data_IF_109603906094
#
_entry.id   IF_109603906094
#
_cell.length_a   1.000
_cell.length_b   1.000
_cell.length_c   1.000
_cell.angle_alpha   90.00
_cell.angle_beta   90.00
_cell.angle_gamma   90.00
#
_symmetry.space_group_name_H-M   'P 1'
#
loop_
_entity.id
_entity.type
_entity.pdbx_description
1 polymer ?
#
# COMPACT_ATOMS: atom_id res chain seq x y z
N UNK A 1 -8.63 17.40 -7.31
CA UNK A 1 -7.18 17.43 -7.26
C UNK A 1 -6.81 17.92 -5.87
N UNK A 2 -8.31 18.91 -5.11
CA UNK A 2 -7.97 18.70 -3.70
C UNK A 2 -9.15 17.64 -2.56
N UNK A 3 -10.61 17.25 -3.77
CA UNK A 3 -11.93 17.58 -2.63
C UNK A 3 -11.53 15.51 -2.31
N UNK A 4 -10.96 14.92 -2.94
CA UNK A 4 -10.39 13.64 -2.31
C UNK A 4 -9.84 13.41 -1.09
N UNK A 5 -9.02 14.13 -1.02
CA UNK A 5 -7.97 14.01 0.51
C UNK A 5 -9.04 14.48 1.64
N UNK A 6 -10.30 15.50 1.56
CA UNK A 6 -11.29 15.60 2.16
C UNK A 6 -11.91 14.05 2.47
N UNK A 7 -12.06 13.46 1.33
CA UNK A 7 -12.67 11.55 1.89
C UNK A 7 -12.25 11.23 2.97
N UNK A 8 -10.80 10.78 2.60
CA UNK A 8 -9.66 10.70 3.11
C UNK A 8 -10.04 10.90 4.87
N UNK A 9 -10.33 11.83 5.40
CA UNK A 9 -10.53 12.44 6.78
C UNK A 9 -11.03 11.45 7.60
N UNK A 10 -10.47 10.63 8.37
CA UNK A 10 -10.95 9.81 9.68
C UNK A 10 -11.60 10.89 11.06
N UNK A 11 -12.79 10.33 11.58
CA UNK A 11 -13.13 10.62 12.41
C UNK A 11 -13.26 9.50 13.30
N UNK A 12 -12.34 8.95 14.13
CA UNK A 12 -12.46 7.87 15.24
C UNK A 12 -12.32 8.57 16.88
N UNK A 13 -13.52 8.59 17.34
CA UNK A 13 -13.55 8.47 18.78
C UNK A 13 -12.56 8.27 19.94
N UNK A 14 -11.69 9.33 19.95
CA UNK A 14 -10.83 9.59 20.82
C UNK A 14 -11.16 11.12 21.17
N UNK A 15 -11.76 11.50 22.22
CA UNK A 15 -12.05 12.80 22.60
C UNK A 15 -12.17 13.73 21.51
N UNK A 16 -13.25 13.47 20.69
CA UNK A 16 -13.66 14.50 19.11
C UNK A 16 -12.52 14.78 18.39
N UNK A 17 -11.25 14.54 18.61
CA UNK A 17 -10.10 14.57 17.18
C UNK A 17 -10.05 14.15 16.03
N UNK A 18 -10.17 14.96 15.11
CA UNK A 18 -10.20 14.48 14.12
C UNK A 18 -8.61 14.05 12.91
N UNK A 19 -8.47 12.97 12.61
CA UNK A 19 -6.88 12.38 12.60
C UNK A 19 -7.16 12.36 11.00
N UNK A 20 -5.91 13.30 10.26
CA UNK A 20 -6.06 13.54 9.17
C UNK A 20 -4.76 12.52 8.11
N UNK A 21 -5.13 12.40 7.07
CA UNK A 21 -3.97 12.30 5.63
C UNK A 21 -3.73 13.70 5.11
N UNK A 22 -2.29 14.68 5.22
CA UNK A 22 -2.50 15.67 4.60
C UNK A 22 -0.99 15.71 4.05
N UNK A 23 -1.65 16.24 2.78
CA UNK A 23 -0.38 16.92 1.47
C UNK A 23 0.03 18.29 2.61
N UNK A 24 1.59 18.41 2.83
CA UNK A 24 2.10 19.66 3.35
C UNK A 24 1.66 21.09 2.31
N UNK A 25 1.22 21.87 2.23
CA UNK A 25 1.49 23.16 1.85
C UNK A 25 2.11 24.18 2.16
N UNK A 26 2.96 24.65 1.49
CA UNK A 26 4.41 26.16 2.41
C UNK A 26 3.28 26.97 2.58
N UNK A 27 3.47 27.97 3.67
CA UNK A 27 2.92 28.76 4.53
C UNK A 27 1.22 28.72 4.83
N UNK A 28 0.81 27.57 4.75
CA UNK A 28 -0.41 26.96 4.99
C UNK A 28 -0.55 26.74 6.81
N UNK A 29 -1.41 27.31 7.83
CA UNK A 29 -1.47 26.86 9.13
C UNK A 29 -1.90 25.43 9.29
N UNK A 30 -1.53 24.70 9.99
CA UNK A 30 -2.18 23.63 10.67
C UNK A 30 -3.82 23.81 11.52
N UNK A 31 -4.58 22.91 11.16
CA UNK A 31 -6.07 23.26 11.41
C UNK A 31 -6.25 21.71 11.94
N UNK A 32 -5.77 20.95 12.19
CA UNK A 32 -5.78 19.30 12.15
C UNK A 32 -4.96 18.57 12.81
N UNK A 33 -4.73 17.31 13.59
CA UNK A 33 -4.18 17.03 14.10
C UNK A 33 -3.70 15.40 12.54
N UNK A 34 -2.47 15.18 12.53
CA UNK A 34 -2.09 14.20 11.29
C UNK A 34 -1.65 12.80 11.68
N UNK A 35 -2.55 11.98 11.36
CA UNK A 35 -2.16 10.79 10.88
C UNK A 35 -0.50 10.16 10.34
N UNK A 36 -0.98 10.78 9.08
CA UNK A 36 0.28 11.15 7.84
C UNK A 36 0.28 12.19 7.18
N UNK A 37 1.31 13.10 7.73
CA UNK A 37 1.57 14.08 6.80
C UNK A 37 2.91 13.56 5.47
N UNK A 38 1.56 14.06 4.16
CA UNK A 38 2.64 13.65 2.88
C UNK A 38 3.60 15.31 2.61
N UNK A 39 4.88 15.08 1.98
CA UNK A 39 5.46 16.03 1.53
C UNK A 39 5.66 16.08 -0.03
N UNK A 40 6.05 17.02 -0.68
CA UNK A 40 6.66 16.86 -2.17
C UNK A 40 8.11 17.21 -1.80
N UNK A 41 9.37 16.28 -2.18
CA UNK A 41 10.53 16.48 -1.79
C UNK A 41 11.06 17.67 -3.22
N UNK A 42 11.40 18.53 -2.64
CA UNK A 42 12.20 19.55 -3.47
C UNK A 42 13.32 20.15 -3.26
N UNK A 43 14.41 21.11 -3.69
CA UNK A 43 15.15 22.03 -2.89
C UNK A 43 14.52 23.19 -2.58
N UNK A 44 13.16 23.40 -2.68
CA UNK A 44 12.54 24.88 -2.37
C UNK A 44 12.11 24.11 -0.63
N UNK A 45 12.02 23.00 -0.45
CA UNK A 45 11.24 22.91 1.55
C UNK A 45 12.40 22.91 2.00
N UNK A 46 11.48 23.88 2.72
CA UNK A 46 11.99 24.63 4.01
C UNK A 46 11.78 23.75 5.05
N UNK A 47 12.99 23.62 5.41
CA UNK A 47 13.08 22.26 6.87
C UNK A 47 12.42 22.14 7.78
N UNK A 48 12.82 23.68 8.33
CA UNK A 48 12.43 24.29 9.95
C UNK A 48 10.86 24.75 9.65
N UNK A 49 10.26 25.03 8.66
CA UNK A 49 9.01 25.08 8.28
C UNK A 49 8.18 23.92 8.58
N UNK A 50 8.36 23.32 8.00
CA UNK A 50 7.74 21.87 7.85
C UNK A 50 7.76 20.87 9.07
N UNK A 51 9.68 20.99 10.11
CA UNK A 51 9.46 20.11 11.02
C UNK A 51 8.36 20.99 12.32
N UNK A 52 8.17 22.41 12.48
CA UNK A 52 7.18 23.10 12.73
C UNK A 52 6.19 22.71 12.66
N UNK A 53 5.58 22.91 11.18
CA UNK A 53 4.07 22.05 10.90
C UNK A 53 3.84 20.57 11.46
N UNK A 54 4.90 19.58 11.71
CA UNK A 54 4.95 18.53 12.03
C UNK A 54 4.61 18.35 13.51
N UNK A 55 5.29 19.68 13.94
CA UNK A 55 4.89 19.15 15.52
C UNK A 55 3.60 19.77 15.94
N UNK A 56 3.23 21.17 15.62
CA UNK A 56 1.75 21.18 15.59
C UNK A 56 1.16 20.90 15.20
N UNK A 57 1.14 19.88 14.37
CA UNK A 57 -0.11 19.04 13.68
C UNK A 57 0.08 17.75 14.81
N UNK A 58 1.15 17.30 15.24
CA UNK A 58 1.50 16.35 15.95
C UNK A 58 1.45 15.00 15.20
N UNK A 59 1.86 14.99 13.91
CA UNK A 59 1.86 14.19 13.03
C UNK A 59 2.45 12.74 13.38
N UNK A 60 1.87 12.31 13.03
CA UNK A 60 2.57 10.81 13.85
C UNK A 60 3.52 10.02 12.50
N UNK A 61 3.59 10.15 11.40
CA UNK A 61 4.26 9.91 10.45
C UNK A 61 4.75 10.54 9.40
N UNK A 62 5.86 10.99 9.16
CA UNK A 62 5.95 12.12 7.83
C UNK A 62 6.98 11.24 6.84
N UNK A 63 5.59 11.17 5.37
CA UNK A 63 6.37 10.68 4.42
C UNK A 63 6.82 11.80 3.37
N UNK A 64 7.97 11.46 2.18
CA UNK A 64 8.22 12.30 1.84
C UNK A 64 7.88 11.69 0.41
N UNK A 65 7.36 12.28 -0.92
CA UNK A 65 6.77 12.04 -1.91
C UNK A 65 8.12 12.49 -2.51
N UNK A 66 9.09 11.18 -3.88
CA UNK A 66 9.81 11.71 -4.06
C UNK A 66 9.74 11.00 -5.68
N UNK A 67 9.54 12.19 -6.62
CA UNK A 67 9.28 12.11 -8.23
C UNK A 67 10.03 12.03 -8.76
N UNK A 68 11.74 12.41 -8.53
CA UNK A 68 12.37 12.40 -9.36
C UNK A 68 13.10 11.67 -9.20
N UNK A 69 13.72 10.87 -8.37
CA UNK A 69 14.50 9.97 -7.52
C UNK A 69 15.82 10.87 -7.35
N UNK A 70 15.72 12.16 -6.77
CA UNK A 70 17.07 12.84 -6.41
C UNK A 70 17.33 12.54 -4.95
N UNK A 71 18.72 12.66 -4.06
CA UNK A 71 18.17 12.92 -3.14
C UNK A 71 18.38 14.15 -2.57
N UNK A 72 17.46 14.67 -1.95
CA UNK A 72 17.15 16.12 -1.28
C UNK A 72 17.42 15.82 -0.15
N UNK A 73 17.82 17.28 0.47
CA UNK A 73 18.26 17.67 2.11
C UNK A 73 17.15 17.15 3.10
N UNK A 74 15.89 17.31 2.51
CA UNK A 74 14.69 17.22 2.81
C UNK A 74 13.83 16.03 3.21
N UNK A 75 15.02 15.21 2.70
CA UNK A 75 14.40 13.28 2.87
C UNK A 75 14.74 13.32 4.08
N UNK A 76 16.01 13.61 5.10
CA UNK A 76 16.69 13.29 6.12
C UNK A 76 15.61 13.59 7.33
N UNK A 77 14.67 14.29 7.11
CA UNK A 77 13.62 14.43 8.24
C UNK A 77 12.35 13.54 8.44
N UNK A 78 11.85 12.96 6.72
CA UNK A 78 10.73 11.98 6.50
C UNK A 78 11.08 10.50 7.19
N UNK A 79 10.26 10.08 7.56
CA UNK A 79 9.95 8.65 8.33
C UNK A 79 10.29 7.88 7.01
N UNK A 80 9.60 8.37 6.32
CA UNK A 80 9.37 6.96 5.18
C UNK A 80 9.55 8.21 4.03
N UNK A 81 9.83 7.57 2.71
CA UNK A 81 10.00 7.87 1.51
C UNK A 81 9.66 7.18 0.23
N UNK A 82 8.10 7.53 -0.40
CA UNK A 82 7.81 6.98 -1.45
C UNK A 82 8.00 6.99 -2.93
N UNK A 83 9.38 6.33 -3.95
CA UNK A 83 8.96 6.66 -5.10
C UNK A 83 8.59 6.61 -5.81
N UNK A 84 7.63 7.71 -6.40
CA UNK A 84 6.71 7.11 -7.83
C UNK A 84 6.67 8.56 -8.83
N UNK A 85 5.90 8.34 -9.80
CA UNK A 85 5.55 9.34 -10.89
C UNK A 85 5.20 10.42 -10.86
N UNK A 86 5.30 11.67 -10.84
CA UNK A 86 4.38 13.19 -10.89
C UNK A 86 3.10 13.20 -10.86
N UNK A 87 2.57 12.16 -12.01
CA UNK A 87 1.64 11.99 -12.16
C UNK A 87 0.67 10.56 -10.96
N UNK A 88 1.48 10.18 -10.46
CA UNK A 88 1.20 9.19 -9.30
C UNK A 88 0.97 9.64 -8.17
N UNK A 89 1.39 10.86 -7.85
CA UNK A 89 1.00 11.25 -6.56
C UNK A 89 -0.40 10.81 -5.65
N UNK A 90 -1.06 11.51 -6.66
CA UNK A 90 -2.86 11.33 -6.06
C UNK A 90 -2.79 9.68 -5.53
N UNK A 91 -2.70 8.75 -6.37
CA UNK A 91 -2.63 7.29 -6.43
C UNK A 91 -2.02 7.02 -4.81
N UNK A 92 -0.22 7.14 -5.03
CA UNK A 92 0.92 6.73 -3.68
C UNK A 92 -0.60 7.41 -2.61
N UNK A 93 -0.12 8.67 -2.45
CA UNK A 93 -1.52 9.36 -1.35
C UNK A 93 -2.85 8.11 -1.17
N UNK A 94 -3.59 7.90 -2.28
CA UNK A 94 -4.44 6.89 -1.91
C UNK A 94 -4.41 5.63 -1.24
N UNK A 95 -3.46 4.93 -2.25
CA UNK A 95 -3.02 3.79 -1.51
C UNK A 95 -2.55 3.33 -0.38
N UNK A 96 -2.72 4.92 0.38
CA UNK A 96 -2.70 4.50 1.64
C UNK A 96 -3.60 5.10 2.49
N UNK A 97 -4.50 6.41 2.03
CA UNK A 97 -5.24 6.92 2.68
C UNK A 97 -6.69 6.34 3.04
N UNK A 98 -7.33 5.64 1.98
CA UNK A 98 -8.42 4.40 2.43
C UNK A 98 -8.29 3.67 3.47
N UNK A 99 -6.53 3.19 3.89
CA UNK A 99 -6.57 1.84 4.58
C UNK A 99 -7.37 2.09 5.88
N UNK A 100 -8.03 3.08 6.15
CA UNK A 100 -9.02 3.49 7.81
C UNK A 100 -10.73 3.91 7.40
N UNK A 101 -10.82 3.97 5.87
CA UNK A 101 -11.96 4.25 5.42
C UNK A 101 -13.56 3.32 5.46
N UNK A 102 -14.25 3.80 5.96
CA UNK A 102 -15.78 2.89 6.00
C UNK A 102 -16.41 2.24 4.96
N UNK A 103 -16.38 0.93 4.77
CA UNK A 103 -16.93 0.52 3.34
C UNK A 103 -16.04 -0.28 2.83
N UNK A 104 -14.75 -1.06 3.49
CA UNK A 104 -13.71 -1.84 2.14
C UNK A 104 -14.40 -3.46 2.46
N UNK A 105 -14.34 -4.14 1.67
CA UNK A 105 -14.40 -5.46 1.34
C UNK A 105 -13.52 -6.33 2.25
N UNK A 106 -12.39 -5.89 2.04
CA UNK A 106 -10.89 -6.35 3.20
C UNK A 106 -10.92 -4.96 3.55
N UNK A 107 -10.31 -4.90 4.37
CA UNK A 107 -9.84 -3.55 4.94
C UNK A 107 -8.23 -4.20 6.15
N UNK A 108 -7.55 -3.10 6.53
CA UNK A 108 -6.35 -3.45 7.35
C UNK A 108 -6.75 -2.45 8.60
N UNK A 109 -5.89 -2.34 9.40
CA UNK A 109 -6.23 -1.51 10.51
C UNK A 109 -4.84 -0.12 10.58
N UNK A 110 -4.62 0.86 11.12
CA UNK A 110 -3.62 1.55 11.20
C UNK A 110 -2.16 0.76 11.75
N UNK A 111 -2.46 -0.38 12.69
CA UNK A 111 -1.58 -0.88 13.56
C UNK A 111 -0.94 -1.63 12.43
N UNK A 112 -1.42 -2.29 10.94
CA UNK A 112 -1.38 -3.00 9.93
C UNK A 112 -0.08 -2.43 9.40
N UNK A 113 -0.85 -0.95 9.07
CA UNK A 113 -0.13 -0.24 8.22
C UNK A 113 1.11 0.56 9.43
N UNK A 114 1.15 0.76 10.43
CA UNK A 114 2.61 1.18 10.90
C UNK A 114 3.98 0.08 11.29
N UNK A 115 2.85 -1.30 11.38
CA UNK A 115 4.17 -2.25 11.14
C UNK A 115 4.49 -2.33 9.80
N UNK A 116 4.07 -2.36 9.25
CA UNK A 116 4.39 -2.43 7.35
C UNK A 116 5.56 -1.08 7.39
N UNK A 117 4.98 -0.12 7.44
CA UNK A 117 6.11 1.21 7.65
C UNK A 117 7.23 1.46 8.44
N UNK A 118 7.43 0.56 9.55
CA UNK A 118 8.44 0.09 10.06
C UNK A 118 9.42 -0.59 9.65
N UNK A 119 9.37 -0.91 9.13
CA UNK A 119 10.49 -2.10 8.16
C UNK A 119 11.46 -1.44 7.47
N UNK A 120 11.24 -0.71 6.86
CA UNK A 120 12.59 0.52 6.62
C UNK A 120 11.51 2.17 5.72
N UNK A 121 12.60 2.94 5.75
CA UNK A 121 12.32 4.36 5.04
C UNK A 121 12.18 4.28 3.45
N UNK A 122 12.48 3.66 2.55
CA UNK A 122 12.11 3.25 1.37
C UNK A 122 11.08 2.72 0.99
N UNK A 123 9.90 3.15 0.13
CA UNK A 123 9.16 2.62 -0.85
C UNK A 123 8.89 2.91 -1.71
N UNK A 124 8.99 1.69 -2.81
CA UNK A 124 8.79 1.75 -4.13
C UNK A 124 7.17 1.86 -4.45
N UNK A 125 6.66 2.84 -4.59
CA UNK A 125 5.07 2.99 -5.16
C UNK A 125 5.13 2.43 -6.82
N UNK A 126 3.95 0.96 -6.64
CA UNK A 126 3.60 0.82 -8.23
C UNK A 126 1.89 1.23 -8.30
N UNK A 127 1.12 1.29 -9.64
CA UNK A 127 -0.17 0.51 -9.66
C UNK A 127 -0.19 0.55 -11.08
N UNK A 128 -1.18 -0.37 -11.61
CA UNK A 128 -1.76 -0.30 -12.62
C UNK A 128 -3.12 -0.61 -12.71
N UNK A 129 -3.83 0.14 -13.70
CA UNK A 129 -5.51 -0.50 -13.97
C UNK A 129 -5.81 -1.35 -15.30
N UNK A 130 -7.46 -1.90 -15.10
CA UNK A 130 -7.71 -2.04 -16.21
C UNK A 130 -9.05 -2.28 -16.29
N UNK A 131 -9.73 -2.25 -17.05
CA UNK A 131 -11.22 -2.19 -17.59
C UNK A 131 -11.64 -3.35 -18.72
N UNK A 132 -12.97 -3.80 -18.26
CA UNK A 132 -13.67 -5.02 -19.60
C UNK A 132 -13.33 -6.35 -18.87
N UNK A 133 -13.28 -7.49 -19.75
CA UNK A 133 -13.19 -8.74 -19.27
C UNK A 133 -11.58 -8.93 -18.98
N UNK A 134 -11.71 -9.55 -17.84
CA UNK A 134 -10.69 -10.00 -16.97
C UNK A 134 -9.77 -9.18 -16.88
N UNK A 135 -10.06 -7.41 -16.45
CA UNK A 135 -9.50 -6.57 -15.44
C UNK A 135 -8.59 -6.78 -14.30
N UNK A 136 -8.76 -7.81 -13.34
CA UNK A 136 -7.92 -8.33 -13.01
C UNK A 136 -6.76 -8.45 -13.03
N UNK A 137 -6.80 -10.05 -14.06
CA UNK A 137 -5.94 -10.72 -14.59
C UNK A 137 -4.50 -9.38 -15.33
N UNK A 138 -5.10 -8.81 -16.67
CA UNK A 138 -4.76 -7.76 -17.20
C UNK A 138 -3.64 -6.52 -16.13
N UNK A 139 -4.25 -6.32 -15.23
CA UNK A 139 -3.82 -5.39 -14.13
C UNK A 139 -2.75 -5.90 -13.34
N UNK A 140 -2.74 -7.32 -12.99
CA UNK A 140 -2.10 -8.37 -12.35
C UNK A 140 -0.70 -8.35 -13.17
N UNK A 141 -1.20 -8.38 -14.66
CA UNK A 141 0.22 -8.86 -15.20
C UNK A 141 0.90 -7.70 -15.67
N UNK A 142 0.15 -6.38 -15.66
CA UNK A 142 0.89 -5.08 -15.44
C UNK A 142 1.31 -4.71 -14.87
N UNK A 143 1.03 -4.60 -13.23
CA UNK A 143 2.09 -4.63 -11.99
C UNK A 143 2.83 -5.94 -12.05
N UNK A 144 2.95 -6.78 -12.01
CA UNK A 144 4.42 -7.49 -12.43
C UNK A 144 5.12 -7.03 -13.15
N UNK A 145 4.93 -6.98 -14.45
CA UNK A 145 5.50 -6.23 -15.37
C UNK A 145 6.25 -5.08 -14.55
N UNK A 146 5.63 -4.15 -14.36
CA UNK A 146 6.37 -2.75 -13.42
C UNK A 146 7.24 -3.46 -12.27
N UNK A 147 6.88 -4.21 -11.55
CA UNK A 147 8.15 -4.62 -10.69
C UNK A 147 9.37 -5.38 -11.12
N UNK A 148 9.00 -6.20 -11.92
CA UNK A 148 10.26 -6.71 -12.57
C UNK A 148 11.03 -6.15 -12.77
N UNK A 149 10.41 -4.50 -13.29
CA UNK A 149 11.41 -3.38 -14.39
C UNK A 149 12.25 -2.86 -13.24
N UNK A 150 11.64 -2.84 -11.98
CA UNK A 150 12.25 -2.16 -10.70
C UNK A 150 12.98 -3.35 -9.84
N UNK A 151 13.96 -3.55 -10.07
CA UNK A 151 14.64 -4.54 -9.05
C UNK A 151 15.59 -3.50 -7.90
N UNK A 152 15.27 -3.45 -6.89
CA UNK A 152 15.94 -3.18 -5.31
C UNK A 152 17.26 -4.10 -5.12
N UNK A 153 17.96 -3.48 -4.55
CA UNK A 153 19.41 -4.18 -4.00
C UNK A 153 18.71 -4.51 -2.67
N UNK A 154 17.71 -3.57 -1.94
CA UNK A 154 17.54 -3.74 -0.47
C UNK A 154 16.54 -5.11 -0.26
N UNK A 155 16.46 -5.63 0.67
CA UNK A 155 15.11 -6.80 0.60
C UNK A 155 14.50 -5.99 1.02
N UNK A 156 12.96 -6.94 0.18
CA UNK A 156 12.02 -6.47 0.28
C UNK A 156 11.16 -7.12 1.58
N UNK A 157 10.52 -6.16 2.54
CA UNK A 157 10.08 -6.37 3.91
C UNK A 157 8.48 -6.88 4.30
N UNK A 158 7.91 -5.73 3.09
CA UNK A 158 6.18 -5.57 3.38
C UNK A 158 5.96 -5.37 2.11
N UNK A 159 4.92 -5.86 2.22
CA UNK A 159 3.70 -5.47 0.50
C UNK A 159 2.31 -5.03 0.85
N UNK A 160 2.34 -3.37 1.03
CA UNK A 160 0.70 -3.22 0.62
C UNK A 160 0.12 -2.98 -0.64
N UNK A 161 -1.24 -3.75 -0.79
CA UNK A 161 -1.48 -3.68 -1.57
C UNK A 161 -3.15 -3.33 -1.36
N UNK A 162 -3.24 -2.59 -2.07
CA UNK A 162 -4.88 -1.71 -2.15
C UNK A 162 -5.60 -1.65 -3.54
N UNK A 163 -6.08 -2.49 -3.47
CA UNK A 163 -7.54 -2.51 -4.83
C UNK A 163 -8.53 -1.79 -4.71
N UNK A 164 -8.88 -1.04 -5.77
CA UNK A 164 -9.65 -0.21 -5.95
C UNK A 164 -10.70 -0.93 -7.13
N UNK A 165 -11.86 -1.17 -6.80
CA UNK A 165 -12.59 -1.88 -7.71
C UNK A 165 -14.27 -1.20 -7.76
N UNK A 166 -15.21 -2.39 -8.55
CA UNK A 166 -16.50 -1.84 -8.55
C UNK A 166 -17.24 -3.04 -7.17
N UNK A 167 -18.45 -2.90 -7.29
CA UNK A 167 -19.20 -3.26 -6.41
C UNK A 167 -18.97 -5.11 -7.09
N UNK A 168 -19.00 -5.74 -8.41
CA UNK A 168 -18.93 -6.70 -8.83
C UNK A 168 -17.76 -7.52 -8.30
N UNK A 169 -16.42 -6.76 -7.45
CA UNK A 169 -15.36 -7.76 -7.18
C UNK A 169 -15.74 -8.65 -6.41
N UNK A 170 -15.32 -9.44 -6.17
CA UNK A 170 -15.33 -10.87 -5.68
C UNK A 170 -14.45 -11.93 -4.94
N UNK A 171 -14.28 -12.53 -4.55
CA UNK A 171 -13.28 -13.53 -3.34
C UNK A 171 -12.34 -14.63 -4.67
N UNK A 172 -12.96 -14.79 -5.74
CA UNK A 172 -12.13 -15.44 -6.66
C UNK A 172 -11.17 -14.62 -7.01
N UNK A 173 -11.66 -13.34 -7.79
CA UNK A 173 -10.84 -12.53 -8.22
C UNK A 173 -9.41 -11.91 -6.78
N UNK A 174 -10.19 -11.92 -5.71
CA UNK A 174 -9.13 -11.75 -4.62
C UNK A 174 -8.28 -12.63 -4.52
N UNK A 175 -8.27 -14.08 -4.85
CA UNK A 175 -7.63 -15.27 -4.56
C UNK A 175 -6.82 -15.17 -6.00
N UNK A 176 -7.14 -14.69 -6.79
CA UNK A 176 -6.22 -14.65 -8.32
C UNK A 176 -5.10 -13.52 -7.37
N UNK A 177 -5.47 -12.51 -7.13
CA UNK A 177 -4.48 -11.16 -6.87
C UNK A 177 -3.57 -11.64 -6.16
N UNK A 178 -4.06 -12.86 -4.84
CA UNK A 178 -3.05 -12.93 -4.05
C UNK A 178 -2.10 -14.65 -4.44
N UNK A 179 -2.66 -14.86 -5.64
CA UNK A 179 -1.88 -16.40 -6.21
C UNK A 179 -0.63 -15.34 -6.82
N UNK A 180 -1.01 -14.38 -7.72
CA UNK A 180 0.05 -13.93 -8.54
C UNK A 180 0.86 -12.94 -7.88
N UNK A 181 0.42 -12.65 -6.53
CA UNK A 181 2.11 -11.96 -5.62
C UNK A 181 2.62 -13.00 -5.12
N UNK A 182 2.04 -14.00 -4.54
CA UNK A 182 3.15 -15.01 -3.89
C UNK A 182 3.37 -15.96 -4.61
N UNK A 183 3.35 -16.28 -5.83
CA UNK A 183 4.18 -16.84 -7.13
C UNK A 183 5.14 -15.90 -7.53
N UNK A 184 4.99 -14.46 -7.83
CA UNK A 184 6.10 -13.61 -8.03
C UNK A 184 7.11 -12.64 -7.40
N UNK A 185 6.38 -12.55 -6.10
CA UNK A 185 6.68 -11.51 -5.03
C UNK A 185 7.44 -12.03 -3.89
N UNK A 186 8.96 -12.18 -3.90
CA UNK A 186 9.32 -12.88 -2.93
C UNK A 186 9.12 -12.07 -1.18
N UNK A 187 8.56 -12.12 -0.75
CA UNK A 187 7.98 -11.64 0.89
C UNK A 187 7.44 -12.62 1.54
N UNK A 188 7.56 -12.21 2.77
CA UNK A 188 6.93 -13.08 3.71
C UNK A 188 5.22 -13.14 3.72
N UNK A 189 4.43 -14.19 3.39
CA UNK A 189 2.86 -14.18 3.36
C UNK A 189 2.59 -13.36 4.13
N UNK A 190 3.14 -13.24 5.77
CA UNK A 190 2.25 -12.60 6.97
C UNK A 190 2.90 -10.88 6.93
N UNK A 191 3.87 -10.55 6.04
CA UNK A 191 3.92 -9.35 5.71
C UNK A 191 3.66 -8.69 4.24
N UNK A 192 2.22 -9.59 3.53
CA UNK A 192 1.58 -9.16 2.94
C UNK A 192 0.41 -8.89 3.44
N UNK A 193 -0.07 -7.41 3.47
CA UNK A 193 -0.95 -6.04 3.70
C UNK A 193 -2.29 -6.59 2.45
N UNK A 194 -3.31 -6.48 2.23
CA UNK A 194 -4.56 -6.22 1.65
C UNK A 194 -5.65 -5.72 2.13
N UNK A 195 -5.97 -4.71 1.06
CA UNK A 195 -7.08 -4.10 1.11
C UNK A 195 -7.92 -4.13 -0.03
N UNK A 196 -9.42 -3.81 0.22
CA UNK A 196 -10.46 -3.76 -1.18
C UNK A 196 -11.25 -2.93 -1.19
N UNK A 197 -11.25 -1.80 -1.61
CA UNK A 197 -12.08 -0.80 -2.00
C UNK A 197 -13.23 -0.38 -3.31
N UNK A 198 -14.17 0.00 -2.69
CA UNK A 198 -15.08 -0.02 -3.52
C UNK A 198 -14.74 1.13 -3.86
N UNK A 199 -15.18 1.92 -5.14
CA UNK A 199 -15.12 3.03 -5.73
C UNK A 199 -15.99 2.71 -7.34
N UNK A 200 -16.07 4.20 -7.72
CA UNK A 200 -17.32 4.17 -8.39
C UNK A 200 -16.32 4.53 -9.91
N UNK A 201 -15.76 5.52 -9.42
CA UNK A 201 -15.15 6.13 -10.88
C UNK A 201 -13.58 6.53 -10.84
N UNK A 202 -12.95 6.45 -11.71
CA UNK A 202 -11.40 7.27 -12.26
C UNK A 202 -11.17 7.47 -13.05
N UNK A 203 -10.13 8.48 -13.47
CA UNK A 203 -9.76 8.61 -15.03
C UNK A 203 -9.18 7.53 -15.52
N UNK A 204 -9.09 6.27 -15.25
CA UNK A 204 -9.21 5.07 -16.12
C UNK A 204 -10.33 4.61 -16.50
N UNK A 205 -11.53 4.91 -15.68
CA UNK A 205 -12.57 3.81 -15.41
C UNK A 205 -13.84 4.69 -15.28
N UNK A 206 -14.80 4.60 -15.52
CA UNK A 206 -16.14 5.32 -15.60
C UNK A 206 -17.40 4.89 -14.77
N UNK A 207 -17.86 5.39 -14.33
CA UNK A 207 -19.53 5.08 -13.66
C UNK A 207 -19.82 4.17 -14.36
N UNK A 208 -20.30 2.63 -13.74
CA UNK A 208 -21.14 1.76 -14.86
C UNK A 208 -19.98 0.61 -15.47
N UNK A 209 -19.05 0.83 -16.02
CA UNK A 209 -17.90 -0.20 -16.00
C UNK A 209 -17.52 -0.71 -15.36
N UNK A 210 -16.69 -1.71 -15.77
CA UNK A 210 -16.36 -2.82 -14.62
C UNK A 210 -14.53 -2.68 -14.58
N UNK A 211 -13.94 -2.31 -13.76
CA UNK A 211 -12.54 -1.85 -13.75
C UNK A 211 -11.26 -2.54 -12.05
N UNK A 212 -10.59 -2.03 -11.97
CA UNK A 212 -9.48 -1.83 -11.31
C UNK A 212 -8.83 -0.97 -11.47
N UNK A 213 -7.87 -0.54 -10.05
CA UNK A 213 -6.59 0.10 -10.17
C UNK A 213 -6.35 -0.79 -8.70
N UNK A 214 -5.03 -1.77 -8.56
CA UNK A 214 -4.61 -2.49 -8.17
C UNK A 214 -3.42 -1.35 -7.94
N UNK A 215 -2.85 -1.08 -6.46
CA UNK A 215 -1.77 -0.05 -5.89
C UNK A 215 -0.98 -0.94 -5.13
N UNK A 216 0.50 -0.67 -5.21
CA UNK A 216 1.61 -1.79 -4.10
C UNK A 216 2.65 -0.73 -4.08
N UNK A 217 2.80 -0.22 -2.53
CA UNK A 217 3.47 0.10 -2.22
C UNK A 217 4.55 -1.02 -1.28
N UNK A 218 5.74 -1.11 -1.82
CA UNK A 218 6.77 -2.19 -1.61
C UNK A 218 7.89 -1.67 -0.66
N UNK A 219 7.51 -2.00 0.67
CA UNK A 219 8.51 -1.84 1.23
C UNK A 219 10.01 -2.43 1.82
N UNK A 220 11.19 -1.43 1.80
CA UNK A 220 12.73 -2.36 1.59
C UNK A 220 12.96 -2.19 2.94
N UNK A 221 13.92 -3.21 3.33
CA UNK A 221 14.77 -2.73 4.63
C UNK A 221 15.07 -1.42 4.69
N UNK A 222 15.75 -0.57 6.08
CA UNK A 222 16.78 0.33 6.27
C UNK A 222 17.79 -0.09 5.37
N UNK A 223 18.64 1.21 4.35
CA UNK A 223 19.54 0.35 4.18
C UNK A 223 20.97 0.31 5.52
N UNK A 224 21.05 -1.38 5.26
CA UNK A 224 22.07 -1.58 5.97
C UNK A 224 23.39 -1.72 5.42
N UNK A 225 24.35 -0.95 5.98
CA UNK A 225 25.51 -0.68 5.54
C UNK A 225 26.08 -2.67 6.14
N UNK A 226 26.61 -3.29 5.78
CA UNK A 226 27.40 -4.58 5.57
C UNK A 226 26.61 -5.91 5.80
N UNK A 227 26.46 -6.40 5.15
CA UNK A 227 27.02 -7.65 4.35
C UNK A 227 26.70 -8.42 3.37
N UNK A 228 28.13 -8.82 2.62
CA UNK A 228 27.95 -9.38 1.04
C UNK A 228 26.75 -9.94 0.56
N UNK A 229 27.13 -9.78 -0.66
CA UNK A 229 25.96 -10.40 -1.88
C UNK A 229 26.35 -11.66 -1.58
N UNK A 230 25.57 -12.42 -1.37
CA UNK A 230 25.01 -13.82 -1.00
C UNK A 230 24.01 -13.89 -2.38
N UNK A 231 25.28 -14.32 -3.17
CA UNK A 231 25.14 -15.09 -4.64
C UNK A 231 24.41 -16.56 -4.44
N UNK A 232 23.04 -16.49 -4.03
CA UNK A 232 22.01 -17.48 -4.11
C UNK A 232 22.26 -18.27 -5.02
N UNK A 233 22.99 -18.70 -5.87
CA UNK A 233 22.97 -19.65 -7.18
C UNK A 233 21.07 -19.39 -7.76
N UNK A 234 20.68 -19.33 -8.62
CA UNK A 234 19.56 -19.67 -8.97
C UNK A 234 19.66 -21.42 -9.74
N UNK A 235 19.59 -22.27 -8.90
CA UNK A 235 19.23 -23.81 -9.17
C UNK A 235 19.14 -24.13 -8.25
N UNK A 236 18.04 -24.36 -7.29
CA UNK A 236 17.31 -25.57 -6.70
C UNK A 236 16.01 -25.43 -7.28
N UNK A 237 15.75 -26.62 -8.42
CA UNK A 237 14.15 -27.14 -9.21
C UNK A 237 13.44 -27.46 -7.92
N UNK A 238 12.50 -26.44 -7.82
CA UNK A 238 11.43 -26.54 -6.52
C UNK A 238 10.86 -27.91 -6.72
N UNK A 239 11.10 -29.23 -5.62
CA UNK A 239 11.06 -30.29 -5.86
C UNK A 239 9.22 -30.36 -6.02
N UNK A 240 8.63 -30.57 -7.11
CA UNK A 240 7.40 -31.03 -7.03
C UNK A 240 7.14 -31.67 -6.02
N UNK A 241 6.04 -31.45 -4.87
CA UNK A 241 5.37 -32.18 -3.86
C UNK A 241 4.98 -33.23 -4.33
N UNK A 242 5.27 -34.75 -4.39
CA UNK A 242 4.13 -35.98 -4.59
C UNK A 242 2.81 -35.75 -4.36
N UNK A 243 2.19 -35.64 -5.20
CA UNK A 243 0.55 -35.46 -5.40
C UNK A 243 -0.07 -36.76 -4.63
N UNK A 244 0.43 -36.94 -2.81
CA UNK A 244 -0.65 -37.76 -2.35
C UNK A 244 -0.92 -36.91 -0.74
N UNK A 245 -1.71 -35.68 -0.57
CA UNK A 245 -2.22 -35.81 0.68
C UNK A 245 -2.82 -34.02 0.31
N UNK A 246 -3.64 -33.98 -0.59
CA UNK A 246 -4.51 -31.97 -0.25
C UNK A 246 -5.85 -32.28 0.42
N UNK A 247 -5.30 -32.32 1.61
CA UNK A 247 -7.02 -32.58 2.52
C UNK A 247 -6.84 -31.55 3.21
N UNK A 248 -7.56 -29.94 3.40
CA UNK A 248 -8.35 -29.37 3.81
C UNK A 248 -7.30 -27.95 4.40
N UNK A 249 -6.84 -27.14 3.47
CA UNK A 249 -6.43 -25.94 4.13
C UNK A 249 -7.04 -24.18 2.91
N UNK A 250 -8.23 -24.75 2.19
CA UNK A 250 -8.70 -23.51 1.63
C UNK A 250 -9.31 -22.86 2.78
N UNK A 251 -9.68 -21.13 2.46
CA UNK A 251 -10.06 -20.36 3.65
C UNK A 251 -11.48 -20.75 3.57
N UNK A 252 -12.28 -21.54 2.55
CA UNK A 252 -13.29 -22.24 2.73
C UNK A 252 -13.45 -22.38 3.91
N UNK A 253 -11.90 -24.04 4.23
CA UNK A 253 -12.24 -24.23 5.55
C UNK A 253 -12.38 -23.79 6.81
N UNK A 254 -11.56 -22.83 6.79
CA UNK A 254 -11.15 -22.49 7.76
C UNK A 254 -12.82 -21.38 8.54
N UNK A 255 -13.69 -20.86 7.26
CA UNK A 255 -14.59 -20.33 7.54
C UNK A 255 -16.00 -20.99 8.03
N UNK A 256 -16.03 -22.56 7.22
CA UNK A 256 -16.69 -23.50 7.66
C UNK A 256 -16.49 -24.03 9.35
N UNK A 257 -15.30 -23.44 9.58
CA UNK A 257 -14.74 -24.04 11.03
C UNK A 257 -15.05 -23.10 11.77
N UNK A 258 -15.40 -21.98 11.49
CA UNK A 258 -15.41 -20.84 12.48
C UNK A 258 -17.37 -20.90 12.40
N UNK A 259 -18.09 -21.75 11.26
CA UNK A 259 -19.20 -21.26 11.36
C UNK A 259 -19.77 -22.52 11.96
N UNK A 260 -19.34 -23.59 12.34
CA UNK A 260 -19.62 -24.63 13.58
C UNK A 260 -19.03 -24.48 14.93
N UNK A 261 -17.99 -23.26 15.16
CA UNK A 261 -17.74 -22.52 16.23
C UNK A 261 -18.44 -22.02 16.70
N UNK A 262 -19.62 -20.95 15.89
CA UNK A 262 -21.13 -20.41 16.28
C UNK A 262 -22.20 -20.86 16.41
N UNK A 263 -22.67 -21.98 15.99
CA UNK A 263 -23.22 -22.95 16.74
C UNK A 263 -23.44 -23.78 17.51
N UNK A 264 -22.66 -23.93 18.49
CA UNK A 264 -22.65 -24.08 19.84
C UNK A 264 -22.21 -24.04 21.21
N UNK A 265 -22.34 -22.86 20.93
CA UNK A 265 -22.46 -21.61 22.08
C UNK A 265 -23.62 -20.81 22.67
#
# INVERSE_FOLDING_TARGET
>A
MLEYLDFAAFTERDNGKKWEHKLYEPNKLADSFNLITYFIASDEVNIEELQNYRETTETEVLIALNTTGKRYDCLKIADNIIYCGSDEIELAIYGLSFMNAYGNFIGIDWYDVKTALSYGTSIQFLHSSATGDDYIAVACKQLLKKFKAHPSNYILKAVLINTLTDSSFNFDQQEFINIQVQENIDVDEVDIFYQVNFFEEFDSWKEGEQGCCICMLLIYSHEENDSESVTREQNIPKKTPDTTQIAGNSIREYLKRQQQRNKNG
#
